data_IF_145231263372
#
_entry.id   IF_145231263372
#
_cell.length_a   1.000
_cell.length_b   1.000
_cell.length_c   1.000
_cell.angle_alpha   90.00
_cell.angle_beta   90.00
_cell.angle_gamma   90.00
#
_symmetry.space_group_name_H-M   'P 1'
#
loop_
_entity.id
_entity.type
_entity.pdbx_description
1 polymer ?
#
# COMPACT_ATOMS: atom_id res chain seq x y z
N UNK A 1 31.29 -12.99 -57.91
CA UNK A 1 29.35 -13.85 -58.11
C UNK A 1 29.52 -15.02 -57.42
N UNK A 2 29.57 -16.40 -57.71
CA UNK A 2 29.56 -17.69 -57.22
C UNK A 2 30.02 -17.50 -55.39
N UNK A 3 30.86 -17.06 -55.28
CA UNK A 3 31.02 -16.79 -53.77
C UNK A 3 30.52 -16.08 -52.84
N UNK A 4 30.06 -15.45 -53.13
CA UNK A 4 28.81 -14.85 -53.19
C UNK A 4 27.17 -15.19 -52.49
N UNK A 5 26.92 -15.45 -53.89
CA UNK A 5 25.62 -16.98 -53.65
C UNK A 5 26.02 -17.94 -52.61
N UNK A 6 27.25 -18.65 -52.37
CA UNK A 6 26.96 -19.38 -51.41
C UNK A 6 27.19 -18.97 -50.01
N UNK A 7 27.95 -17.90 -49.40
CA UNK A 7 28.18 -17.43 -48.07
C UNK A 7 26.70 -16.54 -47.87
N UNK A 8 25.77 -15.92 -48.46
CA UNK A 8 24.88 -15.55 -48.12
C UNK A 8 24.32 -16.52 -47.36
N UNK A 9 23.27 -17.32 -48.30
CA UNK A 9 22.98 -18.30 -47.51
C UNK A 9 23.55 -19.07 -46.24
N UNK A 10 24.68 -19.27 -46.19
CA UNK A 10 25.57 -20.05 -45.18
C UNK A 10 25.27 -18.52 -43.78
N UNK A 11 25.76 -17.52 -43.97
CA UNK A 11 25.51 -16.66 -42.98
C UNK A 11 23.88 -16.23 -41.95
N UNK A 12 23.02 -16.76 -43.62
CA UNK A 12 21.90 -16.47 -43.13
C UNK A 12 21.48 -17.70 -42.15
N UNK A 13 21.57 -19.09 -42.67
CA UNK A 13 21.57 -20.31 -41.68
C UNK A 13 21.94 -20.16 -39.98
N UNK A 14 23.61 -19.20 -40.16
CA UNK A 14 23.94 -19.12 -38.74
C UNK A 14 23.27 -18.03 -37.96
N UNK A 15 22.74 -16.80 -38.57
CA UNK A 15 22.03 -15.77 -38.09
C UNK A 15 20.52 -16.52 -37.72
N UNK A 16 20.26 -17.17 -38.66
CA UNK A 16 18.77 -18.22 -37.92
C UNK A 16 19.10 -19.18 -37.29
N UNK A 17 19.87 -20.11 -36.59
CA UNK A 17 19.96 -20.50 -36.14
C UNK A 17 20.10 -20.31 -34.49
N UNK A 18 20.93 -19.05 -34.65
CA UNK A 18 21.25 -17.76 -33.28
C UNK A 18 19.55 -17.21 -33.32
N UNK A 19 18.81 -17.10 -34.09
CA UNK A 19 17.83 -16.41 -33.70
C UNK A 19 16.59 -17.48 -33.09
N UNK A 20 16.81 -18.52 -33.75
CA UNK A 20 15.81 -19.80 -32.94
C UNK A 20 16.89 -20.31 -31.50
N UNK A 21 17.55 -20.17 -31.35
CA UNK A 21 18.17 -20.03 -30.14
C UNK A 21 17.57 -18.97 -28.70
N UNK A 22 17.83 -17.92 -29.37
CA UNK A 22 16.98 -16.56 -28.68
C UNK A 22 15.60 -16.74 -28.48
N UNK A 23 14.63 -17.47 -29.37
CA UNK A 23 13.27 -17.55 -29.19
C UNK A 23 13.29 -18.93 -28.58
N UNK A 24 13.95 -19.54 -28.45
CA UNK A 24 14.01 -20.77 -27.37
C UNK A 24 13.90 -20.12 -25.68
N UNK A 25 14.96 -18.95 -25.29
CA UNK A 25 15.08 -18.77 -24.42
C UNK A 25 13.84 -17.83 -24.13
N UNK A 26 13.37 -17.13 -24.92
CA UNK A 26 11.97 -16.10 -24.73
C UNK A 26 11.27 -17.18 -24.31
N UNK A 27 11.11 -18.53 -25.11
CA UNK A 27 9.77 -19.60 -25.06
C UNK A 27 9.95 -19.50 -22.91
N UNK A 28 10.53 -20.15 -23.08
CA UNK A 28 11.59 -20.45 -21.71
C UNK A 28 11.18 -19.18 -20.56
N UNK A 29 10.80 -18.09 -20.68
CA UNK A 29 10.29 -17.36 -19.68
C UNK A 29 8.96 -17.21 -19.96
N UNK A 30 8.28 -17.64 -21.20
CA UNK A 30 6.80 -17.58 -21.06
C UNK A 30 6.14 -18.16 -20.55
N UNK A 31 6.62 -19.67 -20.34
CA UNK A 31 6.88 -20.99 -19.47
C UNK A 31 6.75 -20.58 -18.35
N UNK A 32 7.18 -20.04 -17.92
CA UNK A 32 7.42 -19.42 -16.52
C UNK A 32 6.30 -18.94 -15.90
N UNK A 33 6.05 -17.98 -16.94
CA UNK A 33 4.77 -16.84 -15.84
C UNK A 33 3.60 -17.77 -16.70
N UNK A 34 3.26 -18.47 -17.78
CA UNK A 34 2.19 -19.16 -17.87
C UNK A 34 1.81 -20.71 -16.96
N UNK A 35 2.75 -21.26 -16.63
CA UNK A 35 3.05 -22.48 -15.56
C UNK A 35 2.91 -22.03 -14.55
N UNK A 36 2.63 -20.40 -13.91
CA UNK A 36 2.53 -19.91 -12.69
C UNK A 36 1.49 -20.28 -11.88
N UNK A 37 1.50 -20.97 -10.66
CA UNK A 37 0.07 -21.25 -10.20
C UNK A 37 -0.76 -19.86 -9.83
N UNK A 38 -1.83 -19.70 -9.51
CA UNK A 38 -2.98 -18.38 -9.69
C UNK A 38 -2.40 -18.20 -7.99
N UNK A 39 -2.75 -17.41 -7.56
CA UNK A 39 -2.51 -17.34 -6.03
C UNK A 39 -3.62 -17.57 -5.04
N UNK A 40 -5.12 -17.73 -5.61
CA UNK A 40 -6.28 -18.35 -5.60
C UNK A 40 -7.12 -18.26 -6.62
N UNK A 41 -7.67 -19.58 -6.83
CA UNK A 41 -8.82 -20.27 -7.53
C UNK A 41 -9.75 -19.33 -7.73
N UNK A 42 -10.24 -18.88 -8.32
CA UNK A 42 -11.07 -17.52 -9.01
C UNK A 42 -12.70 -17.61 -8.53
N UNK A 43 -13.06 -18.81 -7.65
CA UNK A 43 -14.15 -19.21 -6.93
C UNK A 43 -14.10 -20.15 -6.09
N UNK A 44 -12.70 -19.97 -5.04
CA UNK A 44 -12.56 -20.85 -4.20
C UNK A 44 -12.78 -19.46 -2.67
N UNK A 45 -12.98 -20.03 -1.82
CA UNK A 45 -13.61 -19.27 -0.57
C UNK A 45 -15.03 -18.56 -0.53
N UNK A 46 -15.78 -18.35 0.65
CA UNK A 46 -16.99 -17.81 0.82
C UNK A 46 -16.46 -16.37 0.14
N UNK A 47 -17.40 -14.97 -0.11
CA UNK A 47 -17.08 -13.75 -0.61
C UNK A 47 -17.23 -13.23 0.37
N UNK A 48 -16.83 -12.19 0.77
CA UNK A 48 -16.10 -11.58 2.08
C UNK A 48 -17.45 -10.76 2.15
N UNK A 49 -18.71 -11.18 3.14
CA UNK A 49 -19.79 -10.15 4.13
C UNK A 49 -19.16 -8.63 4.12
N UNK A 50 -19.75 -7.70 3.95
CA UNK A 50 -19.25 -6.09 4.53
C UNK A 50 -18.81 -6.38 5.64
N UNK A 51 -17.41 -5.60 5.32
CA UNK A 51 -16.57 -5.77 6.46
C UNK A 51 -17.14 -4.67 7.58
N UNK A 52 -16.61 -4.65 9.09
CA UNK A 52 -16.99 -3.93 10.00
C UNK A 52 -15.54 -3.21 9.93
N UNK A 53 -14.26 -4.22 9.74
CA UNK A 53 -12.99 -3.66 9.74
C UNK A 53 -12.01 -3.84 11.00
N UNK A 54 -13.40 -5.08 11.36
CA UNK A 54 -11.93 -6.10 12.57
C UNK A 54 -10.89 -6.48 12.21
N UNK A 55 -9.66 -6.54 12.77
CA UNK A 55 -8.61 -7.76 12.42
C UNK A 55 -8.08 -7.87 13.24
N UNK A 56 -8.03 -9.71 13.05
CA UNK A 56 -7.29 -10.68 14.58
C UNK A 56 -5.99 -11.27 14.02
N UNK A 57 -4.94 -11.23 14.29
CA UNK A 57 -3.29 -12.10 14.22
C UNK A 57 -3.42 -12.90 15.56
N UNK A 58 -3.51 -14.18 15.07
CA UNK A 58 -3.23 -15.24 15.97
C UNK A 58 -2.40 -16.20 15.74
N UNK A 59 -1.07 -15.23 16.40
CA UNK A 59 0.56 -16.36 17.01
C UNK A 59 0.69 -16.69 15.34
N UNK A 60 0.94 -15.32 14.82
CA UNK A 60 1.11 -15.02 13.28
C UNK A 60 2.74 -15.48 13.19
N UNK A 61 3.41 -16.09 12.88
CA UNK A 61 4.70 -16.05 12.04
C UNK A 61 4.99 -15.99 10.46
N UNK A 62 5.67 -15.44 10.40
CA UNK A 62 5.78 -15.18 8.62
C UNK A 62 7.17 -15.19 7.75
N UNK A 63 7.49 -15.96 6.91
CA UNK A 63 8.32 -15.21 6.05
C UNK A 63 8.63 -15.62 4.63
N UNK A 64 8.97 -15.11 4.02
CA UNK A 64 9.13 -14.46 2.33
C UNK A 64 9.22 -16.47 1.21
N UNK A 65 10.22 -16.75 1.82
CA UNK A 65 10.43 -18.25 1.03
C UNK A 65 10.23 -18.86 2.02
N UNK A 66 10.30 -20.70 2.16
CA UNK A 66 10.67 -21.45 3.05
C UNK A 66 12.21 -21.58 3.43
N UNK A 67 13.06 -21.33 2.86
CA UNK A 67 14.20 -21.17 2.81
C UNK A 67 15.21 -19.98 3.75
N UNK A 68 14.26 -18.95 3.12
CA UNK A 68 14.35 -16.93 3.78
C UNK A 68 14.13 -17.80 5.76
N UNK A 69 14.76 -16.81 6.54
CA UNK A 69 14.44 -16.59 7.82
C UNK A 69 13.14 -15.65 8.01
N UNK A 70 12.81 -16.03 9.21
CA UNK A 70 11.23 -15.69 9.86
C UNK A 70 11.48 -14.19 10.20
N UNK A 71 10.87 -13.07 9.03
CA UNK A 71 10.57 -11.76 9.31
C UNK A 71 9.93 -11.41 10.87
N UNK A 72 8.81 -11.83 10.72
CA UNK A 72 7.86 -11.89 11.71
C UNK A 72 7.80 -12.96 12.54
N UNK A 73 7.50 -12.85 13.99
CA UNK A 73 7.91 -14.01 15.08
C UNK A 73 6.52 -14.04 15.96
N UNK A 74 5.25 -14.72 15.95
CA UNK A 74 4.24 -15.43 16.56
C UNK A 74 3.66 -14.31 17.37
N UNK A 75 3.07 -12.87 15.86
CA UNK A 75 2.64 -12.17 16.29
C UNK A 75 0.89 -12.56 16.62
N UNK A 76 0.52 -11.90 17.76
CA UNK A 76 -0.78 -11.64 17.96
C UNK A 76 -1.34 -10.16 18.46
N UNK A 77 -2.31 -10.14 17.65
CA UNK A 77 -3.60 -8.33 17.73
C UNK A 77 -4.36 -8.77 17.34
N UNK A 78 -4.97 -7.92 18.29
CA UNK A 78 -6.59 -7.75 17.77
C UNK A 78 -6.73 -6.14 17.26
N UNK A 79 -7.42 -6.00 16.43
CA UNK A 79 -7.54 -4.32 16.03
C UNK A 79 -9.12 -4.66 15.99
N UNK A 80 -9.69 -3.31 16.18
CA UNK A 80 -11.11 -3.01 16.71
C UNK A 80 -11.31 -2.36 15.39
N UNK A 81 -12.90 -2.35 14.72
CA UNK A 81 -13.43 -1.62 14.03
C UNK A 81 -13.32 -0.17 14.05
N UNK A 82 -13.24 0.64 13.28
CA UNK A 82 -13.03 2.17 13.32
C UNK A 82 -11.63 2.56 13.66
N UNK A 83 -10.80 1.78 14.61
CA UNK A 83 -9.40 1.81 15.25
C UNK A 83 -8.16 2.64 14.75
N UNK A 84 -8.29 3.47 14.93
CA UNK A 84 -6.41 4.05 14.08
C UNK A 84 -5.31 3.75 14.62
N UNK A 85 -4.71 2.69 13.80
CA UNK A 85 -3.47 1.95 14.37
C UNK A 85 -2.19 2.97 14.26
N UNK A 86 -1.18 2.92 14.53
CA UNK A 86 0.03 3.42 14.02
C UNK A 86 1.31 2.61 14.48
N UNK A 87 1.93 2.30 13.04
CA UNK A 87 2.85 1.36 13.03
C UNK A 87 4.34 1.55 12.73
N UNK A 88 5.27 1.59 14.32
CA UNK A 88 6.25 2.05 14.37
C UNK A 88 7.39 1.04 14.66
N UNK A 89 8.72 1.66 14.53
CA UNK A 89 10.14 0.98 14.80
C UNK A 89 10.87 1.14 13.66
N UNK A 90 11.66 0.50 13.69
CA UNK A 90 13.38 0.81 12.84
C UNK A 90 12.74 0.56 11.50
N UNK A 91 13.67 0.99 10.22
CA UNK A 91 13.74 0.63 9.35
C UNK A 91 14.43 -0.75 9.07
N UNK A 92 13.55 -1.71 8.38
CA UNK A 92 13.99 -3.18 8.50
C UNK A 92 13.78 -4.31 10.02
N UNK A 93 12.43 -3.56 10.61
CA UNK A 93 11.79 -4.02 11.67
C UNK A 93 10.78 -5.19 11.59
N UNK A 94 10.14 -5.45 10.26
CA UNK A 94 8.83 -6.20 9.80
C UNK A 94 7.88 -5.33 9.72
N UNK A 95 7.67 -3.91 10.09
CA UNK A 95 6.43 -2.80 9.73
C UNK A 95 5.52 -3.43 8.59
N UNK A 96 6.60 -3.30 7.50
CA UNK A 96 5.62 -3.49 6.28
C UNK A 96 4.96 -4.68 5.92
N UNK A 97 6.08 -5.84 6.30
CA UNK A 97 5.44 -7.39 6.42
C UNK A 97 4.47 -7.07 7.21
N UNK A 98 3.99 -6.72 8.32
CA UNK A 98 3.37 -6.89 9.10
C UNK A 98 1.67 -6.44 8.22
N UNK A 99 1.88 -5.32 7.76
CA UNK A 99 1.28 -4.19 6.75
C UNK A 99 0.60 -4.63 6.07
N UNK A 100 1.43 -5.55 5.19
CA UNK A 100 1.08 -6.41 4.28
C UNK A 100 -0.03 -7.77 4.57
N UNK A 101 0.87 -8.37 5.55
CA UNK A 101 -0.24 -9.44 5.70
C UNK A 101 -1.81 -8.99 6.46
N UNK A 102 -2.24 -7.79 6.95
CA UNK A 102 -3.13 -7.08 7.76
C UNK A 102 -3.49 -6.72 6.23
N UNK A 103 -3.31 -6.76 5.34
CA UNK A 103 -3.69 -6.18 3.59
C UNK A 103 -4.56 -7.73 2.91
N UNK A 104 -3.95 -8.49 3.94
CA UNK A 104 -4.29 -10.26 3.09
C UNK A 104 -3.39 -10.55 1.85
N UNK A 105 -1.91 -10.14 1.90
CA UNK A 105 -1.37 -10.02 0.50
C UNK A 105 -0.18 -11.11 0.49
N UNK A 106 -0.08 -11.57 1.79
CA UNK A 106 0.52 -12.90 2.24
C UNK A 106 -0.33 -13.76 2.89
N UNK A 107 -0.14 -14.94 2.88
CA UNK A 107 -0.45 -15.77 3.78
C UNK A 107 0.73 -16.06 5.16
N UNK A 108 0.05 -16.35 5.89
CA UNK A 108 0.70 -16.31 7.24
C UNK A 108 1.35 -18.04 6.75
N UNK A 109 2.80 -17.74 8.15
CA UNK A 109 3.27 -19.26 7.64
C UNK A 109 3.23 -20.45 8.60
N UNK A 110 2.83 -19.90 9.92
CA UNK A 110 2.23 -20.15 10.98
C UNK A 110 1.50 -19.26 11.54
N UNK A 111 0.18 -19.76 12.22
CA UNK A 111 -0.94 -18.86 12.85
C UNK A 111 -1.92 -18.63 12.18
N UNK A 112 -3.01 -17.77 12.44
CA UNK A 112 -3.90 -17.68 11.56
C UNK A 112 -4.45 -15.67 11.37
N UNK A 113 -4.93 -15.72 10.13
CA UNK A 113 -5.39 -14.20 10.09
C UNK A 113 -6.64 -14.05 10.07
N UNK A 114 -7.60 -13.16 11.20
CA UNK A 114 -9.06 -13.04 10.79
C UNK A 114 -9.50 -11.91 10.63
N UNK A 115 -10.47 -11.62 9.57
CA UNK A 115 -11.53 -10.59 9.37
C UNK A 115 -12.84 -10.76 10.09
N UNK A 116 -13.16 -9.95 10.65
CA UNK A 116 -14.44 -10.16 11.60
C UNK A 116 -14.78 -11.05 12.07
N UNK A 117 -13.81 -12.08 12.18
CA UNK A 117 -13.88 -13.21 13.11
C UNK A 117 -13.50 -14.38 11.68
N UNK A 118 -13.87 -14.35 10.28
CA UNK A 118 -14.01 -15.25 9.25
C UNK A 118 -12.13 -15.48 9.18
N UNK A 119 -11.49 -16.65 9.00
CA UNK A 119 -10.53 -17.20 8.90
C UNK A 119 -10.07 -16.21 7.35
N UNK A 120 -8.82 -15.88 6.91
CA UNK A 120 -8.63 -15.23 5.22
C UNK A 120 -8.16 -15.93 4.23
N UNK A 121 -7.83 -17.52 4.99
CA UNK A 121 -7.85 -18.85 4.18
C UNK A 121 -9.60 -19.43 3.40
N UNK A 122 -10.36 -19.33 4.29
CA UNK A 122 -11.88 -19.49 4.47
C UNK A 122 -12.30 -18.26 3.22
N UNK A 123 -11.62 -16.91 3.03
CA UNK A 123 -12.37 -16.03 2.13
C UNK A 123 -11.87 -15.87 0.41
N UNK A 124 -12.94 -15.28 -0.28
CA UNK A 124 -12.33 -15.09 -1.32
C UNK A 124 -11.68 -13.65 -1.57
N UNK A 125 -10.53 -13.65 -1.72
CA UNK A 125 -9.01 -12.60 -1.71
C UNK A 125 -9.40 -11.32 -2.29
N UNK A 126 -10.42 -11.46 -3.79
CA UNK A 126 -10.64 -10.92 -4.47
C UNK A 126 -11.68 -9.74 -4.15
N UNK A 127 -12.92 -10.58 -3.45
CA UNK A 127 -13.94 -9.93 -2.75
C UNK A 127 -13.37 -9.00 -1.48
N UNK A 128 -12.29 -9.89 -0.90
CA UNK A 128 -11.75 -9.24 0.61
C UNK A 128 -10.78 -7.97 0.08
N UNK A 129 -10.09 -7.64 -0.66
CA UNK A 129 -9.33 -6.86 -1.10
C UNK A 129 -10.14 -5.76 -1.71
N UNK A 130 -11.38 -5.85 -2.49
CA UNK A 130 -12.33 -4.96 -2.60
C UNK A 130 -12.84 -3.88 -1.23
N UNK A 131 -12.62 -4.37 -0.36
CA UNK A 131 -13.02 -3.36 1.00
C UNK A 131 -11.48 -2.87 1.61
N UNK A 132 -10.33 -2.61 0.84
CA UNK A 132 -9.71 -2.51 1.20
C UNK A 132 -8.99 -0.89 0.55
N UNK A 133 -8.32 0.21 1.35
CA UNK A 133 -7.54 1.24 0.59
C UNK A 133 -6.47 1.26 0.63
N UNK A 134 -5.54 1.26 -0.23
CA UNK A 134 -4.18 1.50 0.32
C UNK A 134 -3.64 2.68 -0.83
N UNK A 135 -2.90 3.25 0.17
CA UNK A 135 -1.99 4.46 0.10
C UNK A 135 -0.43 4.05 0.25
N UNK A 136 -0.23 3.87 -1.26
CA UNK A 136 1.60 3.57 -0.68
C UNK A 136 2.51 4.88 -0.72
N UNK A 137 3.76 5.45 0.05
CA UNK A 137 4.63 5.95 -0.32
C UNK A 137 4.61 6.90 -1.26
N UNK A 138 4.99 6.10 -2.27
CA UNK A 138 4.96 6.14 -4.27
C UNK A 138 3.93 6.15 -4.68
N UNK A 139 2.93 6.47 -5.00
CA UNK A 139 1.68 6.41 -5.54
C UNK A 139 1.91 6.09 -7.03
N UNK A 140 1.50 5.08 -7.82
CA UNK A 140 1.27 4.58 -9.16
C UNK A 140 0.38 5.42 -9.50
N UNK A 141 0.46 6.05 -10.64
CA UNK A 141 -0.67 6.82 -11.43
C UNK A 141 -0.70 6.33 -12.74
N UNK A 142 -1.88 5.90 -13.52
CA UNK A 142 -2.23 5.53 -14.52
C UNK A 142 -2.95 6.57 -15.33
N UNK A 143 -2.15 6.40 -16.73
CA UNK A 143 -2.08 7.04 -17.66
C UNK A 143 -3.90 7.13 -18.21
N UNK A 144 -4.37 8.20 -18.07
CA UNK A 144 -5.82 8.62 -18.61
C UNK A 144 -6.43 9.62 -17.87
N UNK A 145 -7.52 10.11 -17.37
CA UNK A 145 -8.13 11.31 -17.11
C UNK A 145 -7.66 11.01 -15.36
N UNK A 146 -8.34 12.09 -14.98
CA UNK A 146 -8.11 12.36 -13.42
C UNK A 146 -9.11 11.07 -12.52
N UNK A 147 -10.48 11.47 -13.05
CA UNK A 147 -11.40 10.65 -13.08
C UNK A 147 -11.00 9.18 -12.95
N UNK A 148 -10.42 9.02 -14.19
CA UNK A 148 -10.12 7.59 -14.45
C UNK A 148 -9.30 7.02 -13.20
N UNK A 149 -8.92 7.96 -12.94
CA UNK A 149 -7.51 7.60 -12.04
C UNK A 149 -8.32 7.19 -10.18
N UNK A 150 -9.27 7.81 -10.38
CA UNK A 150 -9.62 7.77 -8.85
C UNK A 150 -10.81 6.31 -8.89
N UNK A 151 -11.47 6.54 -10.19
CA UNK A 151 -12.73 5.56 -10.21
C UNK A 151 -11.91 3.71 -10.46
N UNK A 152 -10.51 3.69 -10.73
CA UNK A 152 -9.81 2.55 -11.35
C UNK A 152 -10.46 0.90 -10.95
N UNK A 153 -10.72 1.09 -10.52
CA UNK A 153 -11.58 0.08 -9.66
C UNK A 153 -12.95 -0.66 -9.87
N UNK A 154 -13.92 0.33 -10.10
CA UNK A 154 -14.62 0.22 -10.35
C UNK A 154 -15.57 1.83 -11.37
N UNK A 155 -15.08 1.54 -12.67
CA UNK A 155 -15.68 2.30 -13.89
C UNK A 155 -17.03 2.91 -14.02
N UNK A 156 -17.26 2.32 -13.12
CA UNK A 156 -19.29 2.24 -13.16
C UNK A 156 -19.19 3.80 -11.97
N UNK A 157 -18.23 3.92 -11.51
CA UNK A 157 -18.27 5.15 -10.36
C UNK A 157 -19.22 6.39 -10.97
N UNK A 158 -19.87 6.53 -10.01
CA UNK A 158 -20.92 8.16 -10.53
C UNK A 158 -19.90 9.64 -10.48
N UNK A 159 -19.80 10.06 -11.16
CA UNK A 159 -18.91 11.48 -10.41
C UNK A 159 -19.43 12.33 -9.51
N UNK A 160 -20.34 11.99 -9.03
CA UNK A 160 -20.21 12.48 -7.57
C UNK A 160 -19.85 11.91 -6.66
N UNK A 161 -20.06 10.58 -6.83
CA UNK A 161 -18.92 9.94 -5.65
C UNK A 161 -17.58 9.93 -5.99
N UNK A 162 -16.73 10.25 -7.26
CA UNK A 162 -15.25 10.27 -7.81
C UNK A 162 -15.17 11.96 -6.97
N UNK A 163 -16.02 12.65 -7.50
CA UNK A 163 -16.38 14.54 -6.66
C UNK A 163 -16.02 13.97 -4.82
N UNK A 164 -16.63 13.48 -4.30
CA UNK A 164 -17.12 13.14 -3.16
C UNK A 164 -15.30 12.68 -2.42
N UNK A 165 -14.70 11.56 -2.95
CA UNK A 165 -13.80 10.81 -3.26
C UNK A 165 -12.54 11.96 -2.72
N UNK A 166 -12.20 13.06 -3.88
CA UNK A 166 -11.50 13.98 -4.27
C UNK A 166 -11.90 15.11 -2.78
N UNK A 167 -12.83 15.64 -2.73
CA UNK A 167 -13.19 16.51 -1.76
C UNK A 167 -12.25 15.54 -0.26
N UNK A 168 -12.86 14.93 0.01
CA UNK A 168 -12.21 13.91 1.10
C UNK A 168 -10.57 14.04 1.44
N UNK A 169 -10.03 13.65 -0.01
CA UNK A 169 -8.17 14.29 -0.05
C UNK A 169 -8.16 15.67 -0.37
N UNK A 170 -9.23 16.63 -0.10
CA UNK A 170 -9.17 17.72 -0.23
C UNK A 170 -8.11 18.71 -1.66
N UNK A 171 -8.34 17.54 -2.95
CA UNK A 171 -8.26 18.08 -3.78
C UNK A 171 -9.10 18.20 -5.27
N UNK A 172 -10.23 18.57 -4.78
CA UNK A 172 -11.59 19.01 -5.94
C UNK A 172 -11.57 20.29 -6.33
N UNK A 173 -11.14 21.16 -5.30
CA UNK A 173 -10.85 22.53 -5.87
C UNK A 173 -9.84 22.77 -7.00
N UNK A 174 -8.82 21.78 -6.71
CA UNK A 174 -7.34 22.12 -7.29
C UNK A 174 -7.99 21.66 -8.73
N UNK A 175 -8.41 20.13 -8.85
CA UNK A 175 -8.75 19.83 -10.06
C UNK A 175 -10.19 20.78 -10.96
N UNK A 176 -10.70 21.22 -10.34
CA UNK A 176 -11.51 22.37 -10.57
C UNK A 176 -11.43 23.53 -11.30
N UNK A 177 -10.17 23.71 -10.64
CA UNK A 177 -9.21 24.99 -11.47
C UNK A 177 -8.73 24.55 -12.56
N UNK A 178 -8.63 23.19 -13.09
CA UNK A 178 -7.77 22.64 -14.46
C UNK A 178 -8.80 23.08 -15.48
N UNK A 179 -8.71 23.05 -16.91
CA UNK A 179 -8.93 23.60 -18.07
C UNK A 179 -10.70 22.63 -18.10
N UNK A 180 -9.92 21.21 -17.71
CA UNK A 180 -10.60 20.36 -18.50
C UNK A 180 -11.37 19.58 -17.17
N UNK A 181 -11.04 20.17 -16.00
CA UNK A 181 -11.72 19.75 -14.48
C UNK A 181 -11.12 18.31 -14.68
N UNK A 182 -12.07 17.22 -13.97
CA UNK A 182 -11.55 15.53 -14.02
C UNK A 182 -11.51 15.03 -15.34
N UNK A 183 -11.79 15.41 -16.68
CA UNK A 183 -11.36 15.17 -17.49
C UNK A 183 -9.80 15.27 -18.17
N UNK A 184 -9.20 16.50 -17.14
CA UNK A 184 -7.55 16.76 -17.34
C UNK A 184 -7.14 14.92 -17.11
N UNK A 185 -5.88 15.32 -18.25
CA UNK A 185 -5.21 13.83 -18.87
C UNK A 185 -3.84 13.96 -17.93
N UNK A 186 -3.66 12.76 -16.87
CA UNK A 186 -2.39 12.31 -16.79
C UNK A 186 -1.62 11.52 -17.21
N UNK A 187 -0.42 11.69 -17.42
CA UNK A 187 0.42 10.96 -17.87
C UNK A 187 1.04 9.91 -17.39
N UNK A 188 1.68 8.52 -17.59
CA UNK A 188 1.97 7.47 -16.60
C UNK A 188 3.02 8.05 -15.77
N UNK A 189 2.57 7.74 -14.60
CA UNK A 189 3.75 8.22 -13.14
C UNK A 189 3.30 9.42 -12.87
N UNK A 190 2.49 9.97 -13.16
CA UNK A 190 1.78 11.13 -13.06
C UNK A 190 2.48 12.69 -13.19
N UNK A 191 3.16 12.43 -14.67
CA UNK A 191 3.88 13.37 -14.73
C UNK A 191 3.29 14.80 -15.05
N UNK A 192 4.00 15.81 -14.53
CA UNK A 192 3.33 17.71 -14.22
C UNK A 192 2.22 17.61 -13.16
N UNK A 193 2.13 16.43 -12.16
CA UNK A 193 1.43 16.92 -10.70
C UNK A 193 2.71 16.70 -9.70
N UNK A 194 2.83 17.64 -8.88
CA UNK A 194 3.38 17.91 -8.04
C UNK A 194 3.45 16.35 -6.80
N UNK A 195 4.37 16.44 -5.73
CA UNK A 195 4.20 15.55 -5.20
C UNK A 195 2.90 14.92 -4.03
N UNK A 196 2.42 16.24 -3.58
CA UNK A 196 1.10 16.31 -2.70
C UNK A 196 -0.31 16.02 -3.85
N UNK A 197 0.08 16.35 -4.77
CA UNK A 197 -1.22 16.39 -6.12
C UNK A 197 -1.57 14.33 -5.83
N UNK A 198 0.12 14.37 -6.31
CA UNK A 198 -0.10 12.44 -6.67
C UNK A 198 -0.67 12.03 -5.45
N UNK A 199 -0.25 12.34 -3.96
CA UNK A 199 -0.46 11.68 -2.91
C UNK A 199 -2.07 11.95 -2.79
N UNK A 200 -2.76 13.20 -2.91
CA UNK A 200 -4.02 13.47 -2.60
C UNK A 200 -5.23 12.32 -3.61
N UNK A 201 -4.30 12.59 -5.19
CA UNK A 201 -5.14 11.24 -6.10
C UNK A 201 -5.40 10.06 -5.60
N UNK A 202 -4.12 9.67 -5.36
CA UNK A 202 -4.02 8.32 -4.27
C UNK A 202 -4.84 8.03 -3.15
N UNK A 203 -5.07 8.98 -1.98
CA UNK A 203 -5.63 8.95 -1.07
C UNK A 203 -7.68 8.27 -1.60
N UNK A 204 -7.53 9.86 -2.55
CA UNK A 204 -9.18 9.97 -3.70
C UNK A 204 -9.68 8.61 -3.49
N UNK A 205 -8.55 8.00 -4.74
CA UNK A 205 -8.43 6.81 -4.95
C UNK A 205 -8.84 5.03 -3.82
N UNK A 206 -7.93 5.67 -2.90
CA UNK A 206 -8.34 4.77 -1.79
C UNK A 206 -9.58 4.74 -1.52
N UNK A 207 -10.31 6.35 -0.56
CA UNK A 207 -11.86 6.37 -0.60
C UNK A 207 -12.93 6.00 -1.83
N UNK A 208 -12.57 5.68 -2.62
CA UNK A 208 -13.84 6.34 -3.92
C UNK A 208 -14.73 4.68 -3.44
N UNK A 209 -14.14 4.05 -2.95
CA UNK A 209 -14.69 2.67 -2.95
C UNK A 209 -15.71 2.12 -1.41
N UNK A 210 -15.30 3.57 -0.35
CA UNK A 210 -15.24 2.91 1.12
C UNK A 210 -15.20 2.13 1.68
N UNK A 211 -13.54 2.25 1.73
CA UNK A 211 -12.82 0.85 2.30
C UNK A 211 -13.49 0.81 3.62
N UNK A 212 -13.59 -0.22 4.10
CA UNK A 212 -13.51 -0.89 5.38
C UNK A 212 -12.27 -1.07 6.17
N UNK A 213 -11.11 -0.83 5.69
CA UNK A 213 -10.21 -0.54 6.05
C UNK A 213 -9.43 0.08 5.22
N UNK A 214 -7.96 1.08 5.70
CA UNK A 214 -7.52 1.77 5.05
C UNK A 214 -5.78 1.64 5.62
N UNK A 215 -5.74 1.37 4.35
CA UNK A 215 -4.04 2.01 4.80
C UNK A 215 -3.39 2.69 4.07
N UNK A 216 -2.56 3.72 5.26
CA UNK A 216 -1.87 4.81 4.68
C UNK A 216 -0.11 4.52 5.08
N UNK A 217 0.16 4.51 4.08
CA UNK A 217 2.13 4.33 3.79
C UNK A 217 2.55 5.53 4.09
N UNK A 218 3.20 6.33 4.54
CA UNK A 218 3.58 7.68 4.54
C UNK A 218 2.77 8.60 3.41
N UNK A 219 1.91 8.37 3.38
CA UNK A 219 0.53 8.82 2.66
C UNK A 219 0.30 10.40 2.41
N UNK A 220 1.01 11.16 3.77
CA UNK A 220 0.88 12.44 3.86
C UNK A 220 2.19 13.24 3.87
N UNK A 221 3.30 12.46 3.70
CA UNK A 221 4.55 13.17 4.15
C UNK A 221 4.98 13.98 2.92
N UNK A 222 4.28 14.08 1.51
CA UNK A 222 4.58 14.69 0.51
C UNK A 222 3.73 16.53 0.68
N UNK A 223 2.39 16.09 1.73
CA UNK A 223 1.85 17.16 1.94
C UNK A 223 2.37 18.56 2.71
N UNK A 224 1.71 19.47 2.62
CA UNK A 224 2.10 20.97 3.45
C UNK A 224 1.65 20.56 4.75
N UNK A 225 1.47 20.98 6.10
CA UNK A 225 1.31 21.10 7.25
C UNK A 225 -0.90 21.30 6.92
N UNK A 226 -0.53 22.25 6.46
CA UNK A 226 -2.36 22.60 6.28
C UNK A 226 -2.81 21.55 5.72
N UNK A 227 -2.66 21.51 4.55
CA UNK A 227 -3.64 20.29 4.00
C UNK A 227 -3.17 18.47 4.45
N UNK A 228 -2.11 18.79 5.21
CA UNK A 228 -2.08 17.21 6.13
C UNK A 228 -3.20 17.24 6.87
N UNK A 229 -3.32 18.25 7.77
CA UNK A 229 -4.20 18.59 9.44
C UNK A 229 -5.76 18.49 8.39
N UNK A 230 -5.87 18.68 7.60
CA UNK A 230 -7.55 18.93 6.14
C UNK A 230 -7.97 17.43 6.15
N UNK A 231 -6.25 16.94 5.45
CA UNK A 231 -6.87 15.53 5.27
C UNK A 231 -7.29 14.38 6.54
N UNK A 232 -6.21 14.75 7.10
CA UNK A 232 -6.28 13.54 8.67
C UNK A 232 -7.68 13.95 9.31
N UNK A 233 -8.28 15.33 9.30
CA UNK A 233 -9.26 15.92 9.61
C UNK A 233 -10.45 14.93 9.46
N UNK A 234 -10.55 14.68 7.91
CA UNK A 234 -11.32 14.48 6.34
C UNK A 234 -11.77 12.83 6.78
N UNK A 235 -10.35 12.32 7.29
CA UNK A 235 -9.76 10.85 7.64
C UNK A 235 -10.51 10.25 8.91
N UNK A 236 -10.37 11.44 9.96
CA UNK A 236 -10.97 11.22 11.17
C UNK A 236 -12.40 10.82 11.36
N UNK A 237 -13.20 11.10 10.51
CA UNK A 237 -14.70 11.36 10.03
C UNK A 237 -15.43 9.61 9.69
N UNK A 238 -14.14 9.03 9.17
CA UNK A 238 -14.50 7.76 8.52
C UNK A 238 -14.79 6.93 9.57
N UNK A 239 -15.63 6.30 9.55
CA UNK A 239 -15.87 4.52 10.57
C UNK A 239 -14.52 3.23 9.83
N UNK A 240 -14.16 3.87 9.06
CA UNK A 240 -12.72 2.32 8.74
C UNK A 240 -12.17 2.65 9.64
N UNK A 241 -11.56 1.36 9.81
CA UNK A 241 -10.08 0.81 10.58
C UNK A 241 -8.64 1.45 9.62
N UNK A 242 -8.11 2.28 10.35
CA UNK A 242 -7.15 2.56 9.50
C UNK A 242 -5.63 2.71 10.15
N UNK A 243 -4.34 2.12 9.48
CA UNK A 243 -3.58 1.14 10.10
C UNK A 243 -2.23 2.40 8.92
N UNK A 244 -1.78 3.00 9.81
CA UNK A 244 -0.83 4.11 9.64
C UNK A 244 0.54 3.68 9.43
N UNK A 245 1.12 3.84 8.90
CA UNK A 245 3.00 3.19 8.75
C UNK A 245 3.11 5.18 8.60
N UNK A 246 4.07 4.90 10.39
CA UNK A 246 4.08 6.46 10.28
C UNK A 246 5.82 6.58 10.51
N UNK A 247 5.99 7.55 9.99
CA UNK A 247 7.43 7.86 10.26
C UNK A 247 7.39 9.36 10.83
N UNK A 248 6.47 10.12 10.86
CA UNK A 248 6.25 11.36 11.61
C UNK A 248 5.62 11.59 12.91
N UNK A 249 6.19 12.35 13.92
CA UNK A 249 5.45 11.70 15.39
C UNK A 249 4.14 12.38 15.24
N UNK A 250 3.72 13.37 14.58
CA UNK A 250 2.57 13.88 14.70
C UNK A 250 1.35 12.96 14.27
N UNK A 251 1.70 12.05 13.08
CA UNK A 251 0.64 10.94 12.49
C UNK A 251 0.38 10.05 13.65
N UNK A 252 1.53 9.30 14.66
CA UNK A 252 1.27 8.37 15.47
C UNK A 252 0.81 8.78 16.72
N UNK A 253 0.61 10.33 17.08
CA UNK A 253 0.13 11.24 18.54
C UNK A 253 -1.32 10.94 18.27
N UNK A 254 -2.14 10.57 17.73
CA UNK A 254 -3.51 10.70 17.21
C UNK A 254 -3.88 9.24 17.28
N UNK A 255 -3.04 8.33 17.10
CA UNK A 255 -3.40 7.17 16.71
C UNK A 255 -3.89 6.49 18.19
N UNK A 256 -5.27 5.62 18.01
CA UNK A 256 -5.93 4.80 19.47
C UNK A 256 -5.18 3.63 19.60
N UNK A 257 -4.28 3.18 18.86
CA UNK A 257 -3.12 2.31 19.27
C UNK A 257 -2.08 2.16 18.47
N UNK A 258 -1.28 2.37 18.87
CA UNK A 258 0.28 1.93 18.53
C UNK A 258 1.12 0.95 18.37
N UNK A 259 1.32 0.61 17.66
CA UNK A 259 2.27 -0.96 17.85
C UNK A 259 4.07 -0.41 17.26
N UNK A 260 4.59 -1.34 18.42
CA UNK A 260 6.48 -0.64 17.98
C UNK A 260 6.83 -1.74 18.05
N UNK A 261 6.95 -1.76 16.28
CA UNK A 261 7.74 -3.19 15.67
C UNK A 261 9.00 -3.29 15.93
N UNK A 262 10.11 -4.34 16.44
CA UNK A 262 11.45 -4.77 16.48
C UNK A 262 11.85 -5.82 16.31
N UNK A 263 12.73 -6.12 15.30
CA UNK A 263 12.92 -7.36 14.82
C UNK A 263 11.86 -8.56 14.73
N UNK A 264 10.74 -8.14 13.79
CA UNK A 264 9.87 -8.83 13.63
C UNK A 264 8.72 -9.77 15.04
N UNK A 265 8.85 -8.76 16.13
CA UNK A 265 8.28 -8.94 17.07
C UNK A 265 7.41 -7.43 17.47
N UNK A 266 5.93 -7.56 18.47
CA UNK A 266 5.19 -6.12 18.40
C UNK A 266 5.72 -6.18 19.97
N UNK A 267 6.62 -5.25 20.50
CA UNK A 267 7.72 -5.31 21.75
C UNK A 267 6.79 -4.33 22.79
N UNK A 268 5.87 -3.23 22.26
CA UNK A 268 5.08 -2.33 23.13
C UNK A 268 4.05 -2.42 22.22
N UNK A 269 2.86 -1.78 22.71
CA UNK A 269 1.30 -1.20 22.49
C UNK A 269 0.56 -0.60 23.20
N UNK A 270 0.14 0.56 23.14
CA UNK A 270 -0.46 1.38 23.62
C UNK A 270 -1.12 2.58 22.96
N UNK A 271 -1.69 3.71 23.80
CA UNK A 271 -1.68 4.62 23.43
C UNK A 271 -0.71 5.93 23.46
N UNK A 272 -0.32 6.76 22.96
CA UNK A 272 0.62 7.51 22.85
C UNK A 272 1.34 8.38 24.23
N UNK A 273 0.45 8.37 25.06
CA UNK A 273 0.42 9.04 26.79
C UNK A 273 0.76 7.88 27.76
N UNK A 274 0.47 6.84 27.41
CA UNK A 274 0.98 5.23 27.77
C UNK A 274 2.20 4.97 27.57
N UNK A 275 2.77 4.70 26.22
CA UNK A 275 3.98 4.73 26.13
C UNK A 275 5.20 5.61 26.09
N UNK A 276 5.06 6.81 26.31
CA UNK A 276 5.82 7.65 26.69
C UNK A 276 5.78 7.99 28.21
N UNK A 277 5.06 6.97 28.94
CA UNK A 277 5.11 7.22 30.59
C UNK A 277 6.40 5.64 30.98
N UNK A 278 6.12 4.88 30.00
CA UNK A 278 6.49 3.86 30.00
C UNK A 278 8.24 4.12 29.71
N UNK A 279 8.37 5.17 29.31
CA UNK A 279 9.86 5.76 28.75
C UNK A 279 10.63 3.99 28.02
N UNK A 280 10.15 3.26 27.17
CA UNK A 280 10.41 2.42 26.66
C UNK A 280 11.43 2.77 25.38
N UNK A 281 11.30 1.95 24.48
CA UNK A 281 11.45 1.62 22.63
C UNK A 281 10.93 3.17 22.06
N UNK A 282 9.55 3.25 22.68
CA UNK A 282 8.34 4.06 21.77
C UNK A 282 9.20 5.65 21.87
N UNK A 283 9.82 5.80 23.61
CA UNK A 283 10.08 6.85 24.14
C UNK A 283 10.86 7.66 23.19
N UNK A 284 12.10 6.27 23.40
CA UNK A 284 13.32 6.68 22.45
C UNK A 284 13.30 7.15 21.24
N UNK A 285 12.16 6.52 20.52
CA UNK A 285 11.76 6.74 19.21
C UNK A 285 11.40 8.00 18.98
N UNK A 286 10.47 8.81 19.90
CA UNK A 286 9.68 10.00 20.28
C UNK A 286 11.10 11.23 19.97
N UNK A 287 12.03 10.72 20.88
CA UNK A 287 13.14 11.63 21.41
C UNK A 287 14.19 11.82 20.33
N UNK A 288 14.51 10.68 19.65
CA UNK A 288 15.50 10.29 18.54
C UNK A 288 14.73 11.58 17.06
N UNK A 289 13.10 11.18 17.30
CA UNK A 289 12.63 12.22 15.89
C UNK A 289 12.57 13.41 16.46
N UNK A 290 12.51 13.99 17.95
CA UNK A 290 12.58 15.29 18.17
C UNK A 290 13.94 16.04 18.16
N UNK A 291 14.85 15.13 18.61
CA UNK A 291 16.26 15.55 18.10
C UNK A 291 16.30 15.81 16.77
N UNK A 292 16.39 15.07 15.55
CA UNK A 292 16.22 15.45 14.02
C UNK A 292 15.51 16.16 13.92
N UNK A 293 14.07 16.85 14.28
CA UNK A 293 13.81 18.16 14.02
C UNK A 293 14.72 19.39 14.62
N UNK A 294 15.21 19.48 15.97
CA UNK A 294 16.18 19.72 16.50
C UNK A 294 17.34 20.46 15.85
N UNK A 295 18.32 19.31 15.57
CA UNK A 295 19.27 19.22 14.76
C UNK A 295 19.53 20.02 13.26
N UNK A 296 18.17 20.03 12.72
CA UNK A 296 17.97 21.14 11.39
C UNK A 296 16.62 22.08 11.54
N UNK A 297 17.26 23.09 12.19
CA UNK A 297 16.41 24.47 12.16
C UNK A 297 16.08 25.02 10.72
N UNK A 298 16.08 24.53 9.58
CA UNK A 298 16.50 25.61 8.54
C UNK A 298 16.59 24.86 6.98
N UNK A 299 15.52 23.89 6.80
CA UNK A 299 15.37 23.71 5.28
C UNK A 299 13.79 24.35 4.99
N UNK A 300 13.06 25.26 5.32
CA UNK A 300 11.84 26.16 4.36
C UNK A 300 12.65 27.24 3.86
N UNK A 301 11.99 26.78 2.43
CA UNK A 301 12.26 27.56 1.05
C UNK A 301 13.74 27.00 0.20
N UNK A 302 13.67 26.36 -1.02
CA UNK A 302 13.52 26.79 -1.73
C UNK A 302 12.38 26.10 -2.85
#
# INVERSE_FOLDING_TARGET
AIAAAFLMPLSSLVSNAQRLQLVGAHLERLSDVWAAEPEQECQTGQIAPPLTGQIELKQVSFRYDAQAPLVLHQISLAIQPGQKIALVGRSGSGKSTLAKLLLGLYLPTTGEILYDGIPLFALNWRSLRRQLGVVLQEPFLFSGSIRHNIAVNNPHLSLDQVQKAAQLAVLHEEIMQLPMGYETRVAEGGTGLSGGQRQRLAIARALAHHPAILLLDEATSHLDGVTESWVDQNLSQLTCTRIVIAHRLSTVRNADLILVVEQGTIVEQGTHEQLLSQQGHYAALVQSSMLELAAFPGSSKM
#
